data_IF_035807637325
#
_entry.id   IF_035807637325
#
_cell.length_a   1.000
_cell.length_b   1.000
_cell.length_c   1.000
_cell.angle_alpha   90.00
_cell.angle_beta   90.00
_cell.angle_gamma   90.00
#
_symmetry.space_group_name_H-M   'P 1'
#
loop_
_entity.id
_entity.type
_entity.pdbx_description
1 polymer ?
#
# COMPACT_ATOMS: atom_id res chain seq x y z
N UNK A 1 -50.10 -6.71 -5.21
CA UNK A 1 -48.87 -6.11 -5.82
C UNK A 1 -47.62 -5.87 -5.06
N UNK A 2 -46.71 -6.88 -4.76
CA UNK A 2 -45.48 -6.69 -4.07
C UNK A 2 -44.38 -6.30 -4.39
N UNK A 3 -44.44 -5.07 -4.31
CA UNK A 3 -42.88 -4.22 -4.64
C UNK A 3 -42.58 -3.52 -3.54
N UNK A 4 -41.09 -3.62 -3.10
CA UNK A 4 -40.48 -2.79 -2.32
C UNK A 4 -39.96 -3.42 -0.89
N UNK A 5 -39.66 -4.36 -0.72
CA UNK A 5 -38.40 -5.15 0.49
C UNK A 5 -37.02 -5.41 0.35
N UNK A 6 -37.33 -5.32 -0.90
CA UNK A 6 -35.59 -5.89 -1.27
C UNK A 6 -34.68 -4.71 -1.87
N UNK A 7 -35.81 -3.78 -1.71
CA UNK A 7 -34.52 -2.49 -2.01
C UNK A 7 -34.00 -1.68 -0.92
N UNK A 8 -34.89 -1.58 0.65
CA UNK A 8 -34.57 -1.25 1.69
C UNK A 8 -33.51 -1.76 1.86
N UNK A 9 -33.84 -3.16 2.06
CA UNK A 9 -32.40 -3.96 3.33
C UNK A 9 -30.91 -3.83 1.94
N UNK A 10 -31.05 -3.71 0.50
CA UNK A 10 -30.07 -3.55 -0.22
C UNK A 10 -29.06 -1.81 -0.14
N UNK A 11 -30.46 -0.66 0.42
CA UNK A 11 -29.80 0.27 0.48
C UNK A 11 -29.53 0.83 2.05
N UNK A 12 -29.85 0.05 2.73
CA UNK A 12 -29.68 0.34 4.11
C UNK A 12 -28.54 -0.68 4.22
N UNK A 13 -28.02 -1.88 3.55
CA UNK A 13 -26.37 -2.68 3.47
C UNK A 13 -25.44 -1.76 2.83
N UNK A 14 -25.77 -1.23 2.02
CA UNK A 14 -24.72 -0.11 1.47
C UNK A 14 -24.38 1.35 2.32
N UNK A 15 -25.61 1.80 2.97
CA UNK A 15 -25.11 2.85 3.93
C UNK A 15 -24.44 2.78 4.90
N UNK A 16 -24.63 1.52 5.35
CA UNK A 16 -23.53 0.76 6.58
C UNK A 16 -21.92 0.92 6.12
N UNK A 17 -22.51 0.11 5.06
CA UNK A 17 -20.87 -0.50 4.33
C UNK A 17 -19.84 0.99 4.07
N UNK A 18 -20.95 1.78 3.70
CA UNK A 18 -20.11 3.09 3.37
C UNK A 18 -19.95 4.11 4.86
N UNK A 19 -20.42 3.79 5.45
CA UNK A 19 -19.95 4.40 6.92
C UNK A 19 -18.56 3.90 7.43
N UNK A 20 -19.10 2.63 7.38
CA UNK A 20 -17.34 1.51 7.63
C UNK A 20 -16.18 1.81 7.05
N UNK A 21 -16.74 2.18 5.56
CA UNK A 21 -15.62 2.41 4.65
C UNK A 21 -15.07 4.02 5.17
N UNK A 22 -16.02 5.15 5.60
CA UNK A 22 -15.55 6.28 6.12
C UNK A 22 -14.90 6.21 7.92
N UNK A 23 -15.12 5.83 8.36
CA UNK A 23 -14.87 5.48 9.35
C UNK A 23 -13.38 4.94 9.64
N UNK A 24 -13.41 4.04 8.86
CA UNK A 24 -11.84 2.62 8.72
C UNK A 24 -10.64 3.99 7.45
N UNK A 25 -11.13 5.10 6.92
CA UNK A 25 -10.27 5.63 6.32
C UNK A 25 -10.09 6.65 7.17
N UNK A 26 -10.78 7.29 7.71
CA UNK A 26 -11.01 8.08 8.91
C UNK A 26 -9.77 7.53 10.37
N UNK A 27 -9.52 6.34 10.72
CA UNK A 27 -8.39 5.84 11.41
C UNK A 27 -7.40 5.67 11.05
N UNK A 28 -7.52 5.63 9.64
CA UNK A 28 -5.64 5.39 9.20
C UNK A 28 -5.63 6.20 8.30
N UNK A 29 -5.85 7.54 8.55
CA UNK A 29 -5.57 9.26 8.49
C UNK A 29 -5.43 9.51 9.52
N UNK A 30 -5.97 9.05 10.40
CA UNK A 30 -5.76 9.84 12.16
C UNK A 30 -4.67 9.20 12.57
N UNK A 31 -4.48 8.03 12.63
CA UNK A 31 -3.00 7.16 12.56
C UNK A 31 -2.03 7.22 11.93
N UNK A 32 -2.02 7.56 10.64
CA UNK A 32 -0.75 7.75 10.30
C UNK A 32 -0.34 9.41 10.68
N UNK A 33 -1.27 10.60 10.82
CA UNK A 33 -1.08 11.58 11.20
C UNK A 33 -0.57 11.69 12.87
N UNK A 34 -0.76 10.76 13.59
CA UNK A 34 -0.59 10.52 15.13
C UNK A 34 1.23 10.40 14.95
N UNK A 35 1.65 9.37 13.49
CA UNK A 35 3.06 8.78 14.36
C UNK A 35 3.90 9.89 13.16
N UNK A 36 3.11 10.77 12.35
CA UNK A 36 3.88 11.83 11.16
C UNK A 36 4.42 12.88 12.06
N UNK A 37 3.26 13.27 13.05
CA UNK A 37 3.62 14.46 13.64
C UNK A 37 4.13 14.55 14.81
N UNK A 38 5.62 14.13 15.41
CA UNK A 38 5.80 13.83 16.71
C UNK A 38 6.41 14.74 17.08
N UNK A 39 7.40 15.38 16.81
CA UNK A 39 7.97 16.64 16.86
C UNK A 39 7.47 18.17 16.74
N UNK A 40 7.28 18.96 17.19
CA UNK A 40 7.93 20.58 16.92
C UNK A 40 8.39 20.79 18.02
N UNK A 41 9.34 21.96 17.32
CA UNK A 41 10.63 21.96 18.57
C UNK A 41 10.78 23.58 17.79
N UNK A 42 10.82 24.74 18.80
CA UNK A 42 11.51 26.05 18.11
C UNK A 42 10.70 26.67 17.12
N UNK A 43 9.51 26.04 16.77
CA UNK A 43 8.47 27.02 15.52
C UNK A 43 8.77 25.96 14.23
N UNK A 44 9.06 25.06 14.37
CA UNK A 44 9.21 24.43 13.45
C UNK A 44 8.60 23.28 13.60
N UNK A 45 8.29 22.21 12.30
CA UNK A 45 8.13 20.49 12.70
C UNK A 45 9.12 19.84 11.94
N UNK A 46 9.70 19.24 13.39
CA UNK A 46 10.37 18.27 12.52
C UNK A 46 10.67 17.49 11.79
N UNK A 47 11.15 16.80 10.91
CA UNK A 47 11.19 15.83 9.88
C UNK A 47 12.06 14.74 10.58
N UNK A 48 12.33 14.30 12.31
CA UNK A 48 13.15 13.51 12.75
C UNK A 48 12.19 12.71 12.80
N UNK A 49 12.57 11.70 12.13
CA UNK A 49 11.93 9.84 12.44
C UNK A 49 12.03 9.84 13.91
N UNK A 50 11.12 9.25 14.80
CA UNK A 50 11.12 8.83 16.36
C UNK A 50 11.98 7.90 16.26
N UNK A 51 12.54 6.94 15.46
CA UNK A 51 13.11 5.81 15.19
C UNK A 51 14.44 5.83 15.21
N UNK A 52 14.67 7.12 14.91
CA UNK A 52 16.42 7.87 15.59
C UNK A 52 16.42 8.56 16.67
N UNK A 53 15.29 9.02 17.12
CA UNK A 53 15.26 10.06 18.84
C UNK A 53 14.65 8.76 19.72
N UNK A 54 14.53 7.40 19.75
CA UNK A 54 14.05 6.40 20.48
C UNK A 54 14.66 5.20 20.04
N UNK A 55 15.55 4.41 20.61
CA UNK A 55 15.35 2.91 19.87
C UNK A 55 14.95 2.26 20.15
N UNK A 56 14.35 2.17 21.54
CA UNK A 56 12.91 1.45 22.04
C UNK A 56 12.13 1.25 21.28
N UNK A 57 11.64 2.10 20.60
CA UNK A 57 10.26 2.06 19.41
C UNK A 57 10.69 1.88 17.84
N UNK A 58 11.64 1.13 17.89
CA UNK A 58 12.05 -0.11 16.22
C UNK A 58 11.06 -1.08 16.64
N UNK A 59 10.82 -1.39 17.52
CA UNK A 59 9.76 -2.54 17.59
C UNK A 59 8.35 -2.38 17.43
N UNK A 60 8.21 -0.95 18.01
CA UNK A 60 6.32 -0.97 17.92
C UNK A 60 6.29 -0.29 16.28
N UNK A 61 7.51 -0.30 15.55
CA UNK A 61 7.20 -0.47 13.65
C UNK A 61 6.75 -1.49 13.20
N UNK A 62 7.09 -2.81 14.12
CA UNK A 62 6.38 -3.73 13.40
C UNK A 62 5.15 -4.02 13.85
N UNK A 63 4.48 -3.52 14.65
CA UNK A 63 3.19 -3.63 14.67
C UNK A 63 2.57 -2.47 14.17
N UNK A 64 2.89 -0.98 13.84
CA UNK A 64 2.77 0.06 12.94
C UNK A 64 2.71 -0.39 11.12
N UNK A 65 3.26 -1.37 10.92
CA UNK A 65 4.08 -1.80 9.85
C UNK A 65 2.93 -2.19 8.89
N UNK A 66 1.28 -1.38 8.65
CA UNK A 66 0.33 -1.66 8.39
C UNK A 66 0.45 -1.78 6.05
N UNK A 67 1.46 -1.35 5.68
CA UNK A 67 1.72 -0.95 4.47
C UNK A 67 2.08 -2.71 3.93
N UNK A 68 2.94 -3.65 4.91
CA UNK A 68 3.02 -5.03 3.92
C UNK A 68 1.70 -5.70 4.02
N UNK A 69 1.20 -5.79 5.20
CA UNK A 69 0.01 -5.92 5.07
C UNK A 69 -1.29 -5.88 4.30
N UNK A 70 -1.12 -4.39 4.28
CA UNK A 70 -1.98 -3.66 2.98
C UNK A 70 -1.79 -4.11 1.13
N UNK A 71 -0.62 -4.20 1.35
CA UNK A 71 -0.56 -4.94 -0.35
C UNK A 71 -0.06 -6.26 0.29
N UNK A 72 -0.68 -7.52 1.07
CA UNK A 72 -0.68 -8.66 0.85
C UNK A 72 -2.18 -8.70 0.77
N UNK A 73 -2.62 -8.34 1.42
CA UNK A 73 -4.32 -8.37 1.35
C UNK A 73 -4.49 -7.63 0.65
N UNK A 74 -4.41 -7.07 -0.47
CA UNK A 74 -4.64 -6.11 -2.00
C UNK A 74 -4.35 -7.01 -2.76
N UNK A 75 -3.60 -7.65 -2.64
CA UNK A 75 -3.22 -8.80 -3.81
C UNK A 75 -4.43 -9.92 -3.61
N UNK A 76 -4.83 -10.72 -2.54
CA UNK A 76 -5.49 -11.75 -2.27
C UNK A 76 -6.93 -10.95 -3.11
N UNK A 77 -7.34 -10.02 -2.31
CA UNK A 77 -8.49 -9.60 -2.68
C UNK A 77 -8.68 -8.55 -4.35
N UNK A 78 -7.61 -8.23 -4.96
CA UNK A 78 -7.94 -8.16 -6.25
C UNK A 78 -7.55 -9.23 -7.17
N UNK A 79 -6.66 -10.28 -6.96
CA UNK A 79 -6.73 -11.90 -7.43
C UNK A 79 -8.64 -12.60 -7.32
N UNK A 80 -8.91 -12.54 -6.02
CA UNK A 80 -10.31 -12.61 -5.95
C UNK A 80 -11.55 -12.01 -6.62
N UNK A 81 -11.30 -10.56 -6.54
CA UNK A 81 -12.45 -9.46 -7.87
C UNK A 81 -11.92 -9.95 -8.99
N UNK A 82 -10.96 -10.47 -9.65
CA UNK A 82 -10.55 -10.56 -10.91
C UNK A 82 -11.06 -11.94 -11.15
N UNK A 83 -11.02 -12.89 -10.49
CA UNK A 83 -11.47 -14.18 -10.76
C UNK A 83 -12.92 -14.15 -10.65
N UNK A 84 -13.89 -13.48 -9.95
CA UNK A 84 -15.36 -13.51 -9.83
C UNK A 84 -15.52 -12.14 -11.18
N UNK A 85 -14.33 -11.40 -11.34
CA UNK A 85 -15.44 -10.95 -12.84
C UNK A 85 -15.48 -11.62 -13.95
N UNK A 86 -14.30 -12.69 -13.99
CA UNK A 86 -14.22 -13.96 -15.12
C UNK A 86 -15.22 -14.57 -15.21
N UNK A 87 -15.60 -15.27 -14.54
CA UNK A 87 -16.99 -15.97 -13.87
C UNK A 87 -18.36 -15.51 -14.50
N UNK A 88 -18.20 -14.01 -14.03
CA UNK A 88 -19.31 -13.64 -14.50
C UNK A 88 -19.28 -12.97 -15.84
N UNK A 89 -18.81 -13.39 -16.82
CA UNK A 89 -18.35 -13.69 -18.36
C UNK A 89 -17.72 -11.68 -18.35
N UNK A 90 -16.71 -11.38 -17.98
CA UNK A 90 -16.38 -9.98 -17.78
C UNK A 90 -15.27 -10.16 -19.26
N UNK A 91 -15.46 -9.47 -20.13
CA UNK A 91 -14.43 -9.84 -21.84
C UNK A 91 -13.58 -9.32 -21.44
N UNK A 92 -13.46 -7.71 -20.86
CA UNK A 92 -12.54 -6.56 -20.89
C UNK A 92 -11.38 -6.80 -19.72
N UNK A 93 -10.02 -6.79 -19.80
CA UNK A 93 -9.06 -6.43 -18.76
C UNK A 93 -9.21 -4.99 -18.13
N UNK A 94 -9.15 -4.08 -19.47
CA UNK A 94 -9.47 -2.52 -19.10
C UNK A 94 -10.52 -2.17 -17.88
N UNK A 95 -11.81 -2.88 -19.19
CA UNK A 95 -12.91 -2.43 -17.74
C UNK A 95 -13.08 -2.61 -16.20
N UNK A 96 -12.53 -4.01 -16.07
CA UNK A 96 -12.38 -4.07 -14.12
C UNK A 96 -11.29 -3.15 -13.84
N UNK A 97 -10.29 -2.96 -14.51
CA UNK A 97 -9.19 -1.67 -14.10
C UNK A 97 -9.59 -0.35 -14.19
N UNK A 98 -10.18 -0.23 -15.37
CA UNK A 98 -10.97 1.33 -14.76
C UNK A 98 -12.34 1.70 -13.87
N UNK A 99 -13.07 0.55 -13.46
CA UNK A 99 -14.22 0.38 -12.34
C UNK A 99 -13.34 0.10 -10.81
N UNK A 100 -12.09 -0.69 -10.83
CA UNK A 100 -11.23 -0.37 -9.40
C UNK A 100 -10.47 0.59 -9.24
N UNK A 101 -9.70 1.69 -10.20
CA UNK A 101 -9.26 2.73 -10.44
C UNK A 101 -10.28 3.69 -10.09
N UNK A 102 -11.59 4.22 -10.69
CA UNK A 102 -12.37 4.54 -10.30
C UNK A 102 -12.58 4.76 -8.79
N UNK A 103 -13.03 3.71 -8.32
CA UNK A 103 -13.64 3.87 -7.17
C UNK A 103 -11.94 4.15 -5.98
N UNK A 104 -11.09 4.02 -6.17
CA UNK A 104 -10.32 4.54 -5.58
C UNK A 104 -9.55 5.96 -5.97
N UNK A 105 -9.68 6.80 -7.04
CA UNK A 105 -9.48 7.70 -7.50
C UNK A 105 -10.19 8.70 -7.44
N UNK A 106 -11.67 8.46 -7.10
CA UNK A 106 -12.30 9.41 -6.03
C UNK A 106 -12.29 9.82 -4.87
N UNK A 107 -12.05 8.95 -3.91
CA UNK A 107 -11.30 9.48 -2.72
C UNK A 107 -9.98 9.71 -2.53
N UNK A 108 -9.73 9.57 -3.31
CA UNK A 108 -7.52 10.30 -3.40
C UNK A 108 -7.99 11.16 -4.05
N UNK A 109 -8.60 11.71 -5.18
CA UNK A 109 -9.43 12.95 -5.77
C UNK A 109 -9.64 14.03 -4.36
N UNK A 110 -10.24 13.81 -4.08
CA UNK A 110 -11.15 14.65 -3.08
C UNK A 110 -9.81 15.19 -2.04
N UNK A 111 -9.28 13.97 -1.39
CA UNK A 111 -8.04 14.37 -0.78
C UNK A 111 -6.77 15.12 -0.92
N UNK A 112 -6.37 14.90 -2.42
CA UNK A 112 -5.29 15.81 -3.19
C UNK A 112 -6.12 16.91 -3.11
N UNK A 113 -7.13 17.82 -3.42
CA UNK A 113 -7.91 18.65 -3.96
C UNK A 113 -8.05 19.10 -2.58
N UNK A 114 -8.42 19.28 -1.35
CA UNK A 114 -8.47 19.49 -0.12
C UNK A 114 -7.54 19.97 0.04
N UNK A 115 -6.26 19.12 0.22
CA UNK A 115 -5.02 19.31 0.94
C UNK A 115 -4.17 20.21 -0.17
N UNK A 116 -4.72 20.39 -1.46
CA UNK A 116 -3.62 21.08 -2.18
C UNK A 116 -4.36 22.94 -2.09
N UNK A 117 -5.90 22.45 -1.89
CA UNK A 117 -6.48 24.23 -0.83
C UNK A 117 -5.93 24.70 -0.03
N UNK A 118 -6.06 23.81 0.85
CA UNK A 118 -5.12 23.88 2.43
C UNK A 118 -3.98 24.50 1.89
N UNK A 119 -2.91 23.56 1.26
CA UNK A 119 -1.45 24.62 1.08
C UNK A 119 -1.13 25.72 0.21
N UNK A 120 -2.70 26.34 -0.36
CA UNK A 120 -3.34 27.10 -1.02
C UNK A 120 -3.51 28.23 -0.42
N UNK A 121 -4.18 28.44 0.60
CA UNK A 121 -4.42 29.10 1.80
C UNK A 121 -3.52 29.30 2.56
N UNK A 122 -2.48 28.41 2.72
CA UNK A 122 -1.55 28.75 3.76
C UNK A 122 -0.25 29.70 3.17
N UNK A 123 -0.03 29.42 1.69
CA UNK A 123 0.52 30.21 0.75
C UNK A 123 0.02 31.58 0.58
N UNK A 124 -0.90 31.90 0.71
CA UNK A 124 -1.90 33.34 0.66
C UNK A 124 -1.85 33.94 2.12
N UNK A 125 -1.75 33.38 2.83
CA UNK A 125 -1.82 33.69 4.10
C UNK A 125 -0.39 34.27 4.54
N UNK A 126 0.58 33.76 3.93
CA UNK A 126 2.26 34.11 4.34
C UNK A 126 2.77 33.69 4.82
N UNK A 127 2.24 31.87 4.93
CA UNK A 127 3.30 31.05 5.89
C UNK A 127 4.56 30.99 5.27
N UNK A 128 5.92 30.68 6.25
CA UNK A 128 7.09 30.53 5.37
C UNK A 128 7.09 28.87 4.38
N UNK A 129 8.29 29.29 3.89
CA UNK A 129 8.48 28.31 2.50
C UNK A 129 8.42 26.88 3.00
N UNK A 130 9.06 27.06 3.81
CA UNK A 130 9.50 25.12 4.79
C UNK A 130 8.51 24.91 5.34
N UNK A 131 7.36 25.64 5.49
CA UNK A 131 6.21 24.64 6.28
C UNK A 131 5.25 24.40 5.05
N UNK A 132 5.09 25.47 4.22
CA UNK A 132 4.57 24.57 2.81
C UNK A 132 5.24 23.36 2.17
N UNK A 133 6.79 23.72 2.32
CA UNK A 133 7.52 22.09 1.80
C UNK A 133 7.39 21.28 2.70
N UNK A 134 7.16 21.00 3.72
CA UNK A 134 6.89 20.19 5.21
C UNK A 134 5.32 20.02 4.64
N UNK A 135 4.38 20.07 4.58
CA UNK A 135 2.92 19.78 4.02
C UNK A 135 2.73 19.34 2.55
N UNK A 136 3.90 19.73 2.08
CA UNK A 136 3.42 19.02 0.92
C UNK A 136 4.72 17.69 0.52
N UNK A 137 5.84 17.69 1.30
CA UNK A 137 6.39 16.59 1.56
C UNK A 137 5.57 15.08 2.51
N UNK A 138 5.01 15.76 3.09
CA UNK A 138 3.53 14.80 4.07
C UNK A 138 2.94 14.27 3.18
N UNK A 139 2.22 15.54 2.45
CA UNK A 139 1.04 14.66 1.48
C UNK A 139 1.64 13.44 0.21
N UNK A 140 2.98 13.47 -0.16
CA UNK A 140 3.89 12.84 -1.12
C UNK A 140 4.23 11.84 -0.59
N UNK A 141 4.12 11.64 1.39
CA UNK A 141 4.82 10.51 2.06
C UNK A 141 3.23 9.63 2.41
N UNK A 142 2.09 10.17 2.13
CA UNK A 142 0.89 9.58 2.30
C UNK A 142 0.64 9.16 0.71
N UNK A 143 0.83 9.62 -0.29
CA UNK A 143 0.14 9.21 -1.92
C UNK A 143 0.85 8.03 -1.93
N UNK A 144 2.44 8.11 -1.99
CA UNK A 144 3.45 7.07 -2.37
C UNK A 144 3.00 5.41 -2.63
N UNK A 145 2.44 5.06 -1.46
CA UNK A 145 1.85 3.55 -1.26
C UNK A 145 0.64 3.71 -2.46
N UNK A 146 -0.44 4.43 -2.59
CA UNK A 146 -1.28 4.51 -3.46
C UNK A 146 -1.14 4.41 -4.96
N UNK A 147 0.11 5.49 -5.45
CA UNK A 147 0.54 5.20 -6.43
C UNK A 147 1.35 4.14 -6.74
N UNK A 148 1.64 3.31 -6.07
CA UNK A 148 2.29 1.95 -6.35
C UNK A 148 1.10 1.03 -6.35
N UNK A 149 0.14 1.15 -5.46
CA UNK A 149 -1.02 0.14 -5.03
C UNK A 149 -1.74 0.60 -6.36
N UNK A 150 -2.12 1.18 -7.15
CA UNK A 150 -2.79 1.85 -8.71
C UNK A 150 -1.77 1.18 -9.73
N UNK A 151 -0.54 0.80 -9.16
CA UNK A 151 0.50 0.19 -10.74
C UNK A 151 0.20 -0.89 -10.31
N UNK A 152 0.52 -1.67 -9.73
CA UNK A 152 0.04 -2.86 -9.02
C UNK A 152 -1.30 -3.68 -9.16
N UNK A 153 -2.32 -2.97 -9.21
CA UNK A 153 -4.06 -2.94 -9.36
C UNK A 153 -3.42 -3.53 -10.84
N UNK A 154 -3.21 -2.41 -11.63
CA UNK A 154 -3.23 -2.63 -13.69
C UNK A 154 -2.94 -3.75 -13.91
N UNK A 155 -1.86 -4.00 -13.26
CA UNK A 155 -0.93 -5.37 -13.18
C UNK A 155 -1.59 -6.23 -12.69
N UNK A 156 -2.42 -6.44 -12.09
CA UNK A 156 -3.38 -7.55 -11.65
C UNK A 156 -4.05 -9.09 -12.69
N UNK A 157 -4.29 -8.37 -13.71
CA UNK A 157 -4.89 -9.68 -14.74
C UNK A 157 -3.12 -10.02 -14.99
N UNK A 158 -2.47 -9.57 -15.69
CA UNK A 158 -1.03 -10.00 -15.54
C UNK A 158 -0.07 -10.57 -14.69
N UNK A 159 -0.18 -10.49 -13.31
CA UNK A 159 0.27 -10.85 -12.17
C UNK A 159 -0.46 -12.17 -11.69
N UNK A 160 -1.99 -12.47 -12.01
CA UNK A 160 -2.62 -13.42 -11.61
C UNK A 160 -2.58 -14.66 -12.97
N UNK A 161 -2.16 -13.92 -14.36
CA UNK A 161 -1.71 -14.76 -15.18
C UNK A 161 -0.13 -15.76 -15.22
N UNK A 162 0.49 -14.83 -14.64
CA UNK A 162 1.85 -15.41 -14.18
C UNK A 162 1.69 -16.27 -13.08
N UNK A 163 0.96 -16.31 -11.95
CA UNK A 163 0.39 -16.92 -10.82
C UNK A 163 0.13 -18.16 -11.51
N UNK A 164 -0.60 -18.43 -12.12
CA UNK A 164 -1.49 -19.34 -12.85
C UNK A 164 -0.14 -20.18 -13.64
N UNK A 165 0.80 -19.85 -13.84
CA UNK A 165 1.83 -20.45 -14.99
C UNK A 165 3.09 -20.55 -13.81
N UNK A 166 3.37 -20.19 -12.97
CA UNK A 166 4.86 -20.17 -12.43
C UNK A 166 4.76 -20.38 -10.81
N UNK A 167 3.24 -20.27 -10.58
CA UNK A 167 2.77 -20.19 -9.15
C UNK A 167 3.63 -19.31 -7.91
N UNK A 168 4.45 -20.08 -7.00
CA UNK A 168 5.23 -19.66 -6.26
C UNK A 168 6.70 -18.81 -6.59
N UNK A 169 6.89 -19.53 -8.07
CA UNK A 169 8.26 -18.74 -8.60
C UNK A 169 8.35 -17.02 -8.77
N UNK A 170 6.97 -16.44 -9.05
CA UNK A 170 6.83 -15.57 -9.55
C UNK A 170 7.43 -14.74 -8.26
N UNK A 171 6.45 -14.68 -7.11
CA UNK A 171 7.28 -13.67 -5.85
C UNK A 171 8.76 -13.76 -5.41
N UNK A 172 8.66 -15.43 -5.98
CA UNK A 172 10.64 -15.54 -5.92
C UNK A 172 11.49 -15.14 -6.56
N UNK A 173 10.85 -14.87 -7.55
CA UNK A 173 11.95 -13.85 -8.97
C UNK A 173 11.72 -12.62 -8.40
N UNK A 174 10.68 -12.09 -8.09
CA UNK A 174 10.41 -10.32 -7.93
C UNK A 174 11.36 -10.59 -6.55
N UNK A 175 11.30 -11.27 -5.52
CA UNK A 175 12.24 -11.08 -4.50
C UNK A 175 13.63 -11.27 -4.65
N UNK A 176 14.40 -12.23 -5.68
CA UNK A 176 15.70 -12.26 -5.83
C UNK A 176 16.10 -10.89 -6.57
N UNK A 177 15.19 -10.31 -7.73
CA UNK A 177 15.26 -8.85 -8.22
C UNK A 177 15.18 -7.76 -7.16
N UNK A 178 14.80 -7.81 -6.00
CA UNK A 178 14.37 -6.56 -5.35
C UNK A 178 16.22 -6.63 -4.72
N UNK A 179 16.86 -8.07 -3.78
CA UNK A 179 18.08 -8.15 -3.51
C UNK A 179 19.04 -8.35 -4.67
N UNK A 180 19.25 -8.29 -6.43
CA UNK A 180 19.68 -7.92 -6.89
C UNK A 180 19.92 -6.63 -7.14
N UNK A 181 18.72 -6.23 -7.49
CA UNK A 181 18.75 -3.89 -7.54
C UNK A 181 19.46 -3.78 -6.25
N UNK A 182 19.16 -4.25 -5.08
CA UNK A 182 19.76 -3.51 -3.72
C UNK A 182 21.09 -3.50 -3.78
N UNK A 183 21.69 -4.57 -4.08
CA UNK A 183 23.36 -5.43 -3.67
C UNK A 183 24.13 -3.63 -5.16
N UNK A 184 23.32 -4.04 -6.29
CA UNK A 184 23.57 -3.45 -7.57
C UNK A 184 24.12 -2.02 -6.92
N UNK A 185 22.63 -1.71 -6.15
CA UNK A 185 22.66 -0.06 -5.99
C UNK A 185 23.43 0.39 -5.00
N UNK A 186 24.17 -0.62 -3.70
CA UNK A 186 25.04 0.06 -2.84
C UNK A 186 26.14 -0.47 -3.30
N UNK A 187 26.32 -1.05 -4.19
CA UNK A 187 28.02 -1.45 -5.48
C UNK A 187 28.43 -0.27 -6.10
N UNK A 188 27.00 0.25 -6.96
CA UNK A 188 27.19 0.90 -7.99
C UNK A 188 27.37 2.75 -7.50
N UNK A 189 26.75 2.92 -6.48
CA UNK A 189 26.01 4.38 -5.15
C UNK A 189 25.30 4.86 -6.72
N UNK A 190 24.29 4.21 -7.07
CA UNK A 190 23.11 4.78 -7.69
C UNK A 190 21.92 5.22 -6.88
N UNK A 191 21.48 5.84 -5.89
CA UNK A 191 20.20 6.09 -5.37
C UNK A 191 19.14 5.95 -5.85
N UNK A 192 19.36 6.68 -6.66
CA UNK A 192 17.85 6.25 -7.76
C UNK A 192 17.24 5.44 -7.96
N UNK A 193 18.37 4.50 -8.50
CA UNK A 193 17.79 2.69 -8.82
C UNK A 193 17.20 2.44 -7.95
N UNK A 194 17.49 2.95 -6.19
CA UNK A 194 16.73 2.00 -5.23
C UNK A 194 14.96 2.68 -5.34
N UNK A 195 14.70 3.65 -5.54
CA UNK A 195 13.62 4.02 -6.13
C UNK A 195 12.54 3.11 -6.81
N UNK A 196 13.44 2.72 -8.08
CA UNK A 196 12.42 1.52 -8.78
C UNK A 196 12.35 0.49 -8.04
N UNK A 197 13.01 -0.27 -7.46
CA UNK A 197 12.99 -1.38 -6.41
C UNK A 197 11.41 -1.23 -5.27
N UNK A 198 11.18 -0.19 -5.22
CA UNK A 198 9.97 0.07 -4.29
C UNK A 198 8.43 -0.87 -4.82
N UNK A 199 8.45 -0.58 -6.12
CA UNK A 199 7.41 -1.14 -7.23
C UNK A 199 7.41 -2.82 -7.02
N UNK A 200 9.08 -3.11 -7.06
CA UNK A 200 9.62 -4.48 -7.12
C UNK A 200 9.00 -5.09 -5.94
N UNK A 201 9.68 -4.20 -4.70
CA UNK A 201 9.59 -5.18 -3.59
C UNK A 201 8.15 -5.19 -2.79
N UNK A 202 7.17 -4.34 -3.31
CA UNK A 202 5.57 -4.41 -2.69
C UNK A 202 5.50 -5.14 -3.60
N UNK A 203 5.64 -5.16 -4.78
CA UNK A 203 4.74 -6.26 -5.93
C UNK A 203 5.45 -7.70 -5.92
N UNK A 204 6.48 -7.66 -4.60
CA UNK A 204 6.95 -9.18 -4.38
C UNK A 204 5.76 -9.64 -3.11
N UNK A 205 5.42 -8.82 -2.05
CA UNK A 205 4.07 -8.86 -1.06
C UNK A 205 2.81 -9.04 -1.77
N UNK A 206 2.51 -8.11 -2.91
CA UNK A 206 1.33 -8.30 -3.37
C UNK A 206 0.68 -9.47 -4.27
N UNK A 207 2.14 -10.36 -4.74
CA UNK A 207 2.14 -11.56 -5.35
C UNK A 207 2.03 -12.54 -4.48
N UNK A 208 2.55 -12.32 -3.14
CA UNK A 208 2.32 -13.37 -2.41
C UNK A 208 0.88 -13.34 -2.07
N UNK A 209 0.11 -12.29 -1.70
CA UNK A 209 -1.36 -12.09 -1.59
C UNK A 209 -2.20 -12.93 -2.76
N UNK A 210 -1.52 -12.77 -3.84
CA UNK A 210 -2.00 -13.67 -4.35
C UNK A 210 -2.14 -14.94 -4.75
N UNK A 211 -0.82 -15.45 -4.62
CA UNK A 211 -0.54 -17.17 -3.85
C UNK A 211 -1.17 -17.24 -2.47
N UNK A 212 -1.53 -16.64 -1.85
CA UNK A 212 -2.27 -17.09 -0.65
C UNK A 212 -4.12 -17.18 -1.25
N UNK A 213 -4.59 -16.42 -2.25
CA UNK A 213 -5.85 -17.04 -3.11
C UNK A 213 -5.71 -18.01 -3.76
N UNK A 214 -4.83 -18.39 -4.10
CA UNK A 214 -4.65 -19.61 -4.96
C UNK A 214 -4.16 -20.82 -3.93
N UNK A 215 -4.08 -21.01 -2.78
CA UNK A 215 -4.08 -21.72 -1.43
C UNK A 215 -2.69 -22.01 -1.65
N UNK A 216 -1.31 -21.78 -2.36
CA UNK A 216 -0.54 -21.98 -2.00
C UNK A 216 0.34 -21.80 -0.53
N UNK A 217 -0.42 -21.24 0.13
CA UNK A 217 0.32 -21.27 1.77
C UNK A 217 -1.10 -22.23 2.49
N UNK A 218 -1.05 -23.74 2.18
CA UNK A 218 -0.60 -24.75 2.81
C UNK A 218 -0.33 -25.52 3.40
N UNK A 219 0.15 -25.78 4.84
CA UNK A 219 0.78 -26.95 5.39
C UNK A 219 1.83 -26.01 6.42
N UNK A 220 2.72 -26.38 5.68
CA UNK A 220 4.15 -25.69 6.53
C UNK A 220 4.92 -24.74 5.85
N UNK A 221 4.37 -24.58 4.51
CA UNK A 221 4.67 -23.52 3.86
C UNK A 221 5.04 -21.82 3.81
N UNK A 222 4.06 -21.31 4.92
CA UNK A 222 4.09 -19.84 5.71
C UNK A 222 5.44 -19.85 6.50
N UNK A 223 5.42 -20.89 7.39
CA UNK A 223 6.64 -20.94 8.05
C UNK A 223 7.62 -21.12 7.84
N UNK A 224 7.90 -22.01 6.84
CA UNK A 224 9.67 -22.33 5.96
C UNK A 224 9.57 -20.85 5.35
N UNK A 225 8.62 -20.15 4.79
CA UNK A 225 8.91 -18.82 3.94
C UNK A 225 8.83 -17.70 5.39
N UNK A 226 8.52 -17.85 6.59
CA UNK A 226 8.46 -16.46 7.45
C UNK A 226 9.95 -17.18 7.92
N UNK A 227 10.41 -18.35 8.56
CA UNK A 227 11.59 -18.75 8.81
C UNK A 227 12.77 -18.10 7.79
N UNK A 228 12.66 -18.09 6.84
CA UNK A 228 13.67 -18.10 5.68
C UNK A 228 13.84 -16.08 5.67
N UNK A 229 12.56 -15.48 5.87
CA UNK A 229 12.63 -14.09 5.59
C UNK A 229 12.98 -13.36 7.09
N UNK A 230 13.12 -14.51 8.33
CA UNK A 230 13.65 -14.34 9.62
C UNK A 230 15.58 -14.59 9.37
N UNK A 231 15.88 -15.52 8.72
CA UNK A 231 16.88 -15.45 8.72
C UNK A 231 18.32 -14.65 7.61
N UNK A 232 17.21 -14.13 6.77
CA UNK A 232 17.46 -12.61 5.87
C UNK A 232 17.48 -11.75 6.86
N UNK A 233 16.81 -11.37 7.26
CA UNK A 233 16.53 -10.09 7.92
C UNK A 233 17.87 -10.61 9.32
N UNK A 234 17.74 -11.43 10.02
CA UNK A 234 19.29 -11.41 11.23
C UNK A 234 20.55 -11.64 9.83
N UNK A 235 20.83 -12.19 8.97
CA UNK A 235 22.18 -11.48 8.28
C UNK A 235 22.70 -9.90 7.79
N UNK A 236 20.87 -9.46 7.00
CA UNK A 236 21.13 -7.90 7.03
C UNK A 236 21.35 -7.08 8.35
N UNK A 237 20.65 -8.01 9.55
CA UNK A 237 21.52 -6.94 10.59
C UNK A 237 22.70 -7.51 10.99
N UNK A 238 23.26 -8.42 10.85
CA UNK A 238 24.81 -9.02 11.11
C UNK A 238 25.74 -8.02 10.34
N UNK A 239 25.25 -7.57 9.12
CA UNK A 239 26.16 -7.33 7.68
C UNK A 239 25.72 -5.66 8.10
N UNK A 240 25.38 -5.02 8.68
CA UNK A 240 25.31 -3.30 9.73
C UNK A 240 27.00 -3.23 10.26
#
# INVERSE_FOLDING_TARGET
>A
MPADRSTDTASARELSADVYRVVAVAVVVIGHWLVSAVTFRDGQFGTDYPLDVMPWTRWLTLVFQVVPVFFLVGGYASAASWTRWREAGGRHRTEWVRHRLAAILGPTTAYVVVALAAVAVLDWVGVGRSTLWFGGWAIAMHLWFVTIYLALLTLTPVAVAAHRRWGLLVPAALALAVVVVDVAARIWHLPTIGSANYLVCWGAIYQAGICWRGGLFGGRRPVLIAAAGAIVLAMLLALR
#
